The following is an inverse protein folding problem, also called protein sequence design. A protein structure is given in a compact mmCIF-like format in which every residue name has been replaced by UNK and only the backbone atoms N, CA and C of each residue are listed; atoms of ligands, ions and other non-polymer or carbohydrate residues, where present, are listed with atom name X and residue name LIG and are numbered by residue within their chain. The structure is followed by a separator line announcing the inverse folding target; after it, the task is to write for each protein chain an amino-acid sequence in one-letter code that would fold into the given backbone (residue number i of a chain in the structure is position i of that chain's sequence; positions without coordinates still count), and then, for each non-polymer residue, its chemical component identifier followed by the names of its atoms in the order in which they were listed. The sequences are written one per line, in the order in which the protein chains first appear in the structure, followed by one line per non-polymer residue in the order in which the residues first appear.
data_IF_100296580171
#
_entry.id   IF_100296580171
#
_cell.length_a   1.000
_cell.length_b   1.000
_cell.length_c   1.000
_cell.angle_alpha   90.00
_cell.angle_beta   90.00
_cell.angle_gamma   90.00
#
_symmetry.space_group_name_H-M   'P 1'
#
loop_
_entity.id
_entity.type
_entity.pdbx_description
1 polymer ?
#
# COMPACT_ATOMS: atom_id res chain seq x y z
N UNK A 1 46.31 -12.08 -19.12
CA UNK A 1 45.72 -10.88 -18.50
C UNK A 1 44.10 -10.77 -19.91
N UNK A 2 43.00 -10.90 -19.38
CA UNK A 2 41.64 -11.18 -20.20
C UNK A 2 40.46 -11.41 -19.26
N UNK A 3 40.18 -11.04 -18.55
CA UNK A 3 38.57 -11.27 -17.55
C UNK A 3 37.97 -9.95 -16.93
N UNK A 4 38.18 -9.15 -18.00
CA UNK A 4 37.34 -8.06 -17.55
C UNK A 4 36.20 -6.76 -17.94
N UNK A 5 35.64 -7.67 -19.54
CA UNK A 5 34.40 -7.11 -20.09
C UNK A 5 33.40 -8.04 -20.37
N UNK A 6 33.65 -9.17 -20.34
CA UNK A 6 32.47 -9.49 -20.74
C UNK A 6 31.82 -10.10 -18.89
N UNK A 7 32.07 -10.01 -17.98
CA UNK A 7 31.74 -9.68 -16.66
C UNK A 7 30.88 -8.33 -16.10
N UNK A 8 31.18 -7.30 -17.17
CA UNK A 8 31.00 -5.72 -16.83
C UNK A 8 29.15 -6.25 -17.03
N UNK A 9 29.27 -6.11 -18.28
CA UNK A 9 27.68 -6.04 -18.94
C UNK A 9 26.74 -6.92 -18.06
N UNK A 10 27.08 -8.34 -17.53
CA UNK A 10 25.97 -9.06 -17.17
C UNK A 10 25.59 -8.30 -15.77
N UNK A 11 26.48 -7.88 -15.03
CA UNK A 11 26.53 -6.93 -13.78
C UNK A 11 25.47 -6.00 -13.57
N UNK A 12 26.47 -5.20 -14.86
CA UNK A 12 25.20 -4.09 -14.95
C UNK A 12 23.96 -4.51 -15.44
N UNK A 13 23.25 -5.49 -16.01
CA UNK A 13 22.26 -5.59 -16.08
C UNK A 13 21.49 -6.40 -15.07
N UNK A 14 22.30 -7.15 -14.37
CA UNK A 14 21.33 -7.47 -12.74
C UNK A 14 21.60 -6.39 -11.86
N UNK A 15 21.93 -5.59 -12.26
CA UNK A 15 22.10 -3.84 -10.97
C UNK A 15 20.51 -2.95 -11.73
N UNK A 16 20.23 -2.82 -12.91
CA UNK A 16 19.26 -2.49 -13.64
C UNK A 16 17.72 -3.38 -13.01
N UNK A 17 17.83 -4.26 -13.40
CA UNK A 17 16.66 -5.56 -12.53
C UNK A 17 16.60 -4.75 -11.05
N UNK A 18 17.46 -5.31 -10.59
CA UNK A 18 17.55 -4.95 -8.94
C UNK A 18 16.93 -4.00 -8.33
N UNK A 19 17.21 -2.84 -9.39
CA UNK A 19 16.41 -1.61 -9.19
C UNK A 19 15.34 -1.70 -9.26
N UNK A 20 14.77 -2.09 -10.66
CA UNK A 20 13.33 -1.90 -10.56
C UNK A 20 12.22 -3.02 -9.69
N UNK A 21 13.14 -4.34 -9.34
CA UNK A 21 12.58 -4.47 -7.86
C UNK A 21 12.11 -3.88 -6.49
N UNK A 22 13.15 -2.83 -6.24
CA UNK A 22 13.14 -2.41 -5.27
C UNK A 22 12.41 -1.24 -5.28
N UNK A 23 12.03 -0.38 -6.56
CA UNK A 23 10.88 0.30 -7.13
C UNK A 23 9.80 0.36 -6.96
N UNK A 24 9.46 -0.65 -7.56
CA UNK A 24 7.45 -2.05 -7.50
C UNK A 24 7.73 -2.13 -5.90
N UNK A 25 8.24 -2.18 -5.12
CA UNK A 25 7.98 -2.88 -4.43
C UNK A 25 7.55 -1.22 -3.45
N UNK A 26 8.38 -0.13 -3.14
CA UNK A 26 7.85 1.18 -2.80
C UNK A 26 6.93 1.66 -3.14
N UNK A 27 6.72 1.30 -4.92
CA UNK A 27 5.22 1.23 -5.05
C UNK A 27 4.56 1.05 -4.33
N UNK A 28 4.28 -0.09 -4.43
CA UNK A 28 3.09 -1.03 -3.80
C UNK A 28 3.03 -0.44 -1.99
N UNK A 29 4.61 -0.13 -1.53
CA UNK A 29 3.93 -0.02 -0.07
C UNK A 29 3.30 1.62 -0.21
N UNK A 30 3.55 2.43 -0.94
CA UNK A 30 3.25 3.89 -1.72
C UNK A 30 1.47 3.64 -2.13
N UNK A 31 1.05 3.00 -2.29
CA UNK A 31 -0.29 2.35 -2.94
C UNK A 31 -1.13 1.97 -1.77
N UNK A 32 -0.44 1.15 -1.11
CA UNK A 32 -1.42 0.56 0.13
C UNK A 32 -1.09 1.40 1.66
N UNK A 33 -0.48 2.48 1.15
CA UNK A 33 -0.71 3.82 2.33
C UNK A 33 -1.72 5.02 1.80
N UNK A 34 -1.35 5.14 0.68
CA UNK A 34 -2.43 5.73 0.00
C UNK A 34 -3.80 4.98 -0.36
N UNK A 35 -4.10 4.05 0.02
CA UNK A 35 -5.46 3.39 0.12
C UNK A 35 -6.49 3.44 1.54
N UNK A 36 -5.07 3.16 1.99
CA UNK A 36 -5.91 3.11 3.66
C UNK A 36 -6.38 4.44 4.26
N UNK A 37 -4.89 5.75 3.43
CA UNK A 37 -5.69 7.35 3.80
C UNK A 37 -6.86 7.39 3.15
N UNK A 38 -7.13 7.00 2.29
CA UNK A 38 -8.62 7.31 1.60
C UNK A 38 -9.44 7.05 2.02
N UNK A 39 -9.68 5.44 2.12
CA UNK A 39 -10.74 4.81 3.87
C UNK A 39 -10.68 5.47 4.46
N UNK A 40 -9.68 6.22 5.34
CA UNK A 40 -9.64 6.86 6.24
C UNK A 40 -9.97 8.47 6.52
N UNK A 41 -10.18 8.78 5.02
CA UNK A 41 -10.28 10.16 4.91
C UNK A 41 -12.38 10.28 4.45
N UNK A 42 -12.45 9.22 4.25
CA UNK A 42 -13.91 8.90 3.54
C UNK A 42 -14.26 8.43 5.17
N UNK A 43 -14.17 7.73 5.71
CA UNK A 43 -14.99 7.59 7.20
C UNK A 43 -14.81 8.84 7.99
N UNK A 44 -13.74 9.87 8.09
CA UNK A 44 -13.83 10.88 8.77
C UNK A 44 -15.16 11.76 8.06
N UNK A 45 -15.52 11.69 6.60
CA UNK A 45 -16.41 12.66 5.98
C UNK A 45 -17.48 11.97 6.66
N UNK A 46 -17.41 11.01 7.29
CA UNK A 46 -19.19 10.33 7.35
C UNK A 46 -19.09 10.51 9.03
N UNK A 47 -18.21 10.82 9.68
CA UNK A 47 -18.30 11.37 11.45
C UNK A 47 -18.31 9.72 11.95
N UNK A 48 -17.20 9.08 11.44
CA UNK A 48 -17.26 7.72 12.29
C UNK A 48 -15.48 7.80 13.35
N UNK A 49 -15.93 7.48 14.15
CA UNK A 49 -15.04 7.07 15.34
C UNK A 49 -13.95 6.11 14.81
N UNK A 50 -14.30 4.59 14.31
CA UNK A 50 -13.32 3.57 13.93
C UNK A 50 -13.62 3.28 12.61
N UNK A 51 -12.63 2.48 11.84
CA UNK A 51 -13.19 1.29 11.00
C UNK A 51 -12.90 -0.11 11.50
N UNK A 52 -14.05 -1.09 11.73
CA UNK A 52 -13.67 -2.47 11.86
C UNK A 52 -13.39 -3.07 10.87
N UNK A 53 -12.94 -4.38 10.94
CA UNK A 53 -12.71 -5.37 10.28
C UNK A 53 -12.21 -4.99 8.78
N UNK A 54 -10.61 -4.23 8.75
CA UNK A 54 -9.81 -3.55 7.99
C UNK A 54 -9.35 -4.76 7.04
N UNK A 55 -9.45 -4.99 5.64
CA UNK A 55 -8.46 -5.62 5.13
C UNK A 55 -8.16 -4.90 3.92
N UNK A 56 -6.96 -5.43 3.32
CA UNK A 56 -6.06 -4.50 2.12
C UNK A 56 -5.51 -5.97 1.46
N UNK A 57 -6.29 -5.76 -0.28
CA UNK A 57 -5.88 -6.43 -0.81
C UNK A 57 -4.98 -5.85 -1.94
N UNK A 58 -4.27 -7.11 -2.64
CA UNK A 58 -3.23 -6.48 -3.91
C UNK A 58 -3.81 -7.58 -4.98
N UNK A 59 -4.47 -6.98 -5.92
CA UNK A 59 -5.57 -7.53 -7.34
C UNK A 59 -4.47 -7.40 -8.16
N UNK A 60 -4.34 -8.11 -9.02
CA UNK A 60 -3.42 -8.36 -10.12
C UNK A 60 -4.85 -8.70 -11.40
N UNK A 61 -4.28 -7.43 -12.08
CA UNK A 61 -5.84 -7.28 -13.47
C UNK A 61 -4.24 -7.76 -14.80
N UNK A 62 -3.05 -7.77 -14.76
CA UNK A 62 -2.52 -7.85 -15.58
C UNK A 62 -1.27 -8.14 -15.44
N UNK A 63 -0.07 -8.25 -16.10
CA UNK A 63 1.18 -8.26 -15.59
C UNK A 63 1.75 -6.98 -15.30
N UNK A 64 1.43 -5.53 -15.79
CA UNK A 64 1.55 -4.69 -15.85
C UNK A 64 0.68 -3.87 -14.60
N UNK A 65 -0.26 -4.21 -14.30
CA UNK A 65 -1.20 -3.74 -13.59
C UNK A 65 -1.69 -4.42 -12.17
N UNK A 66 -1.32 -4.19 -11.41
CA UNK A 66 -1.79 -4.30 -9.79
C UNK A 66 -2.22 -3.14 -9.26
N UNK A 67 -3.65 -3.54 -8.34
CA UNK A 67 -4.58 -2.50 -7.82
C UNK A 67 -4.22 -2.74 -6.41
N UNK A 68 -4.70 -1.45 -5.34
CA UNK A 68 -4.15 -1.73 -3.83
C UNK A 68 -5.64 -1.97 -3.32
N UNK A 69 -6.74 -2.19 -2.92
CA UNK A 69 -7.65 -2.10 -2.41
C UNK A 69 -7.95 -2.50 -0.96
N UNK A 70 -8.33 -1.28 -0.38
CA UNK A 70 -8.98 -1.27 0.99
C UNK A 70 -10.32 -1.12 1.92
N UNK A 71 -10.49 -2.08 1.84
CA UNK A 71 -11.75 -1.96 2.85
C UNK A 71 -12.42 -2.39 4.15
N UNK A 72 -13.07 -1.62 4.71
CA UNK A 72 -14.03 -2.13 5.96
C UNK A 72 -14.68 -1.27 6.65
N UNK A 73 -15.43 -1.37 7.69
CA UNK A 73 -16.90 -0.71 8.18
C UNK A 73 -16.89 0.37 8.80
N UNK A 74 -16.74 1.39 8.78
CA UNK A 74 -17.10 2.57 9.87
C UNK A 74 -17.85 2.24 10.86
N UNK A 75 -17.58 3.15 12.02
CA UNK A 75 -18.89 2.65 12.93
C UNK A 75 -18.47 4.10 13.90
N UNK A 76 -19.80 4.35 14.45
CA UNK A 76 -19.52 5.22 15.32
C UNK A 76 -20.37 4.76 17.15
N UNK A 77 -19.64 5.88 18.01
CA UNK A 77 -19.26 5.20 19.29
C UNK A 77 -21.00 5.61 19.74
N UNK A 78 -22.32 5.34 20.53
CA UNK A 78 -23.27 5.89 20.76
C UNK A 78 -23.48 6.43 22.44
N UNK A 79 -23.37 7.24 22.38
CA UNK A 79 -23.20 7.90 23.69
C UNK A 79 -22.09 8.48 24.48
N UNK A 80 -20.80 8.47 23.33
CA UNK A 80 -19.69 9.20 23.54
C UNK A 80 -19.47 10.24 22.39
N UNK A 81 -19.07 11.44 22.77
CA UNK A 81 -18.85 12.67 22.34
C UNK A 81 -17.69 12.12 21.37
N UNK A 82 -18.06 12.19 19.77
CA UNK A 82 -17.14 12.24 18.88
C UNK A 82 -16.26 13.21 18.11
N UNK A 83 -14.90 13.12 18.65
CA UNK A 83 -14.05 14.04 19.02
C UNK A 83 -12.39 14.38 18.64
N UNK A 84 -12.26 12.74 18.06
CA UNK A 84 -10.67 12.04 17.46
C UNK A 84 -11.07 11.35 15.85
N UNK A 85 -9.75 11.44 15.47
CA UNK A 85 -9.42 10.84 13.90
C UNK A 85 -10.20 9.62 14.25
N UNK A 86 -10.55 9.46 12.87
CA UNK A 86 -11.22 7.89 13.14
C UNK A 86 -9.34 7.01 12.68
N UNK A 87 -9.75 5.85 13.54
CA UNK A 87 -9.06 4.93 13.96
C UNK A 87 -9.10 3.24 13.20
N UNK A 88 -7.95 2.98 12.67
CA UNK A 88 -8.27 1.83 12.32
C UNK A 88 -8.26 0.65 12.65
N UNK A 89 -8.88 -0.40 13.18
CA UNK A 89 -8.87 -1.79 13.64
C UNK A 89 -8.63 -2.65 13.00
N UNK A 90 -7.70 -3.08 13.03
CA UNK A 90 -6.62 -4.27 12.23
C UNK A 90 -7.15 -5.16 13.49
N UNK A 91 -7.48 -6.38 12.76
CA UNK A 91 -7.53 -7.66 14.10
C UNK A 91 -6.23 -8.29 14.26
#
# INVERSE_FOLDING_TARGET
MSMGVSGGIATALKGLQRGELKQLTQLMYAARELSLQRMKAEADALGADSIVNVQVEIIHRSEEIMEVVATGTAVKKVGEPSGRQVTLQVK
#
